data_IF_334102452676
#
_entry.id   IF_334102452676
#
_cell.length_a   1.000
_cell.length_b   1.000
_cell.length_c   1.000
_cell.angle_alpha   90.00
_cell.angle_beta   90.00
_cell.angle_gamma   90.00
#
_symmetry.space_group_name_H-M   'P 1'
#
loop_
_entity.id
_entity.type
_entity.pdbx_description
1 polymer ?
#
# COMPACT_ATOMS: atom_id res chain seq x y z
N UNK A 1 14.85 10.84 -21.74
CA UNK A 1 15.54 10.51 -20.80
C UNK A 1 14.18 9.09 -20.04
N UNK A 2 14.29 8.19 -19.50
CA UNK A 2 13.28 7.50 -19.08
C UNK A 2 12.90 7.78 -17.76
N UNK A 3 11.94 8.07 -16.98
CA UNK A 3 12.10 8.38 -16.00
C UNK A 3 12.18 7.46 -15.22
N UNK A 4 12.19 7.54 -13.55
CA UNK A 4 12.47 6.65 -12.46
C UNK A 4 11.20 5.59 -12.92
N UNK A 5 11.96 4.35 -12.90
CA UNK A 5 11.04 3.22 -13.67
C UNK A 5 10.47 2.64 -11.85
N UNK A 6 9.21 2.98 -11.89
CA UNK A 6 8.30 2.51 -10.88
C UNK A 6 7.54 1.11 -11.82
N UNK A 7 7.77 -0.35 -11.48
CA UNK A 7 7.19 -1.88 -11.71
C UNK A 7 6.08 -2.10 -10.75
N UNK A 8 4.80 -2.29 -11.75
CA UNK A 8 3.32 -2.76 -11.14
C UNK A 8 3.85 -4.30 -10.03
N UNK A 9 3.40 -4.29 -9.27
CA UNK A 9 3.22 -5.67 -8.26
C UNK A 9 2.24 -5.75 -7.58
N UNK A 10 2.26 -7.00 -6.87
CA UNK A 10 2.01 -7.11 -5.26
C UNK A 10 2.46 -7.65 -4.16
N UNK A 11 2.20 -6.86 -3.17
CA UNK A 11 3.28 -6.60 -2.19
C UNK A 11 2.45 -6.86 -0.80
N UNK A 12 3.37 -7.39 -0.20
CA UNK A 12 2.81 -7.46 1.48
C UNK A 12 3.95 -6.95 2.67
N UNK A 13 3.19 -6.01 3.34
CA UNK A 13 4.58 -5.32 4.38
C UNK A 13 5.18 -6.20 5.28
N UNK A 14 6.13 -5.93 5.30
CA UNK A 14 7.38 -7.11 6.21
C UNK A 14 8.10 -6.38 7.30
N UNK A 15 8.02 -4.90 7.13
CA UNK A 15 9.05 -4.01 8.26
C UNK A 15 8.29 -2.92 8.00
N UNK A 16 7.98 -2.33 9.09
CA UNK A 16 7.45 -0.78 9.37
C UNK A 16 8.31 -0.31 10.31
N UNK A 17 9.08 0.96 9.97
CA UNK A 17 10.39 1.75 10.44
C UNK A 17 11.75 0.60 11.39
N UNK A 18 11.67 -0.49 10.26
CA UNK A 18 12.53 -1.45 10.11
C UNK A 18 12.36 -2.32 11.89
N UNK A 19 10.81 -2.28 12.26
CA UNK A 19 10.46 -3.29 12.86
C UNK A 19 9.89 -4.10 11.96
N UNK A 20 10.52 -5.92 12.56
CA UNK A 20 9.79 -7.21 11.78
C UNK A 20 8.50 -7.38 12.50
N UNK A 21 8.31 -6.99 13.76
CA UNK A 21 6.92 -7.49 14.58
C UNK A 21 6.37 -6.50 14.12
N UNK A 22 5.00 -7.23 13.28
CA UNK A 22 4.19 -6.49 12.85
C UNK A 22 2.77 -7.52 13.25
N UNK A 23 2.02 -6.64 14.11
CA UNK A 23 0.89 -7.35 15.14
C UNK A 23 -0.27 -7.01 13.48
N UNK A 24 -0.20 -7.24 12.46
CA UNK A 24 -1.00 -6.55 11.81
C UNK A 24 -0.63 -6.82 9.80
N UNK A 25 -0.99 -7.67 9.55
CA UNK A 25 -1.70 -7.80 8.05
C UNK A 25 -1.39 -6.69 6.90
N UNK A 26 -0.38 -6.33 5.91
CA UNK A 26 -0.67 -5.41 4.96
C UNK A 26 -0.62 -5.96 3.42
N UNK A 27 -1.38 -5.51 2.52
CA UNK A 27 -1.21 -6.64 1.23
C UNK A 27 -1.35 -5.22 0.16
N UNK A 28 -0.97 -5.13 -0.81
CA UNK A 28 -1.11 -3.79 -1.73
C UNK A 28 -0.73 -4.32 -3.07
N UNK A 29 -0.88 -4.50 -3.87
CA UNK A 29 -1.17 -4.63 -5.26
C UNK A 29 -1.47 -2.94 -6.21
N UNK A 30 -0.33 -2.80 -6.31
CA UNK A 30 -0.49 -1.29 -7.48
C UNK A 30 -0.33 -1.66 -9.38
N UNK A 31 -1.22 -1.82 -9.79
CA UNK A 31 -1.28 -2.43 -11.36
C UNK A 31 -0.99 -1.34 -12.10
N UNK A 32 -0.32 -2.15 -13.33
CA UNK A 32 0.12 -1.51 -14.59
C UNK A 32 -0.74 -0.10 -15.50
N UNK A 33 -2.20 -0.32 -14.90
CA UNK A 33 -2.89 0.72 -15.59
C UNK A 33 -3.11 2.00 -14.25
N UNK A 34 -2.38 1.71 -13.38
CA UNK A 34 -2.59 3.06 -12.42
C UNK A 34 -3.62 2.68 -11.36
N UNK A 35 -4.02 1.51 -11.50
CA UNK A 35 -5.53 1.35 -10.20
C UNK A 35 -4.73 0.39 -9.23
N UNK A 36 -4.88 0.77 -7.79
CA UNK A 36 -4.15 -0.12 -6.69
C UNK A 36 -5.85 -1.13 -6.16
N UNK A 37 -5.26 -1.81 -5.39
CA UNK A 37 -5.94 -2.20 -4.23
C UNK A 37 -4.82 -2.73 -2.94
N UNK A 38 -5.82 -2.64 -1.72
CA UNK A 38 -4.88 -2.07 -0.84
C UNK A 38 -5.81 -3.15 0.56
N UNK A 39 -5.44 -4.30 0.83
CA UNK A 39 -5.82 -5.09 1.60
C UNK A 39 -5.34 -4.67 3.66
N UNK A 40 -5.93 -4.68 4.53
CA UNK A 40 -5.30 -4.33 5.79
C UNK A 40 -6.17 -5.18 6.85
N UNK A 41 -5.47 -5.37 7.68
CA UNK A 41 -6.27 -6.57 9.12
C UNK A 41 -5.13 -5.43 10.14
N UNK A 42 -5.26 -4.48 10.75
CA UNK A 42 -4.80 -4.04 11.95
C UNK A 42 -5.96 -3.65 12.72
N UNK A 43 -7.21 -3.36 13.67
CA UNK A 43 -7.68 -3.68 14.62
C UNK A 43 -9.30 -4.32 14.06
N UNK A 44 -9.42 -4.85 12.97
CA UNK A 44 -10.90 -5.82 12.58
C UNK A 44 -10.53 -6.97 12.21
N UNK A 45 -11.41 -8.06 12.79
CA UNK A 45 -11.34 -9.32 12.25
C UNK A 45 -11.39 -9.35 10.96
N UNK A 46 -10.31 -9.99 10.11
CA UNK A 46 -10.21 -10.35 8.55
C UNK A 46 -9.77 -9.06 7.48
N UNK A 47 -10.08 -8.57 6.59
CA UNK A 47 -8.89 -8.11 5.71
C UNK A 47 -10.64 -6.49 5.27
N UNK A 48 -10.02 -5.44 5.80
CA UNK A 48 -10.71 -4.21 4.94
C UNK A 48 -10.10 -4.13 3.60
N UNK A 49 -10.76 -3.99 2.32
CA UNK A 49 -10.24 -3.79 1.41
C UNK A 49 -10.31 -2.02 0.62
N UNK A 50 -9.65 -1.36 0.23
CA UNK A 50 -9.44 -0.33 0.00
C UNK A 50 -8.54 -0.37 -1.32
N UNK A 51 -9.80 0.43 -2.48
CA UNK A 51 -8.98 1.01 -3.57
C UNK A 51 -9.14 2.37 -4.19
N UNK A 52 -8.42 2.24 -5.43
CA UNK A 52 -8.19 3.37 -5.63
C UNK A 52 -7.29 4.13 -6.73
N UNK A 53 -6.77 5.31 -7.10
CA UNK A 53 -5.68 5.52 -7.96
C UNK A 53 -4.73 5.98 -7.75
N UNK A 54 -3.49 5.70 -8.38
CA UNK A 54 -2.32 6.42 -8.04
C UNK A 54 -1.53 6.90 -9.27
N UNK A 55 -0.24 7.64 -9.04
CA UNK A 55 0.56 8.39 -10.16
C UNK A 55 1.62 8.22 -9.40
N UNK A 56 2.45 8.58 -10.41
CA UNK A 56 4.09 8.37 -10.11
C UNK A 56 4.65 9.20 -11.06
N UNK A 57 4.84 10.01 -10.28
CA UNK A 57 6.09 11.51 -10.37
C UNK A 57 7.93 11.37 -10.25
N UNK A 58 8.08 12.44 -10.19
CA UNK A 58 9.82 12.21 -10.36
C UNK A 58 10.16 13.39 -8.57
N UNK A 59 10.54 13.01 -7.57
CA UNK A 59 11.24 13.06 -6.53
C UNK A 59 12.48 13.20 -6.05
N UNK A 60 13.23 14.13 -6.32
CA UNK A 60 14.45 13.88 -6.25
C UNK A 60 15.10 12.80 -7.19
N UNK A 61 15.09 12.55 -8.18
CA UNK A 61 15.36 11.36 -9.37
C UNK A 61 14.91 10.36 -8.88
N UNK A 62 13.97 9.99 -7.90
CA UNK A 62 13.28 8.83 -7.37
C UNK A 62 11.79 8.85 -7.68
N UNK A 63 11.23 7.44 -7.92
CA UNK A 63 9.80 7.80 -8.67
C UNK A 63 9.23 8.05 -7.01
N UNK A 64 8.11 8.88 -7.15
CA UNK A 64 7.25 9.35 -6.09
C UNK A 64 5.49 8.86 -6.39
N UNK A 65 5.00 7.87 -5.76
CA UNK A 65 3.74 7.36 -5.68
C UNK A 65 2.81 8.78 -4.65
N UNK A 66 1.92 8.63 -5.42
CA UNK A 66 0.59 9.75 -4.94
C UNK A 66 -0.78 9.33 -5.53
N UNK A 67 -1.79 8.73 -4.54
CA UNK A 67 -2.73 7.96 -4.83
C UNK A 67 -4.31 8.47 -4.15
N UNK A 68 -5.49 8.25 -4.64
CA UNK A 68 -6.46 8.71 -4.23
C UNK A 68 -7.62 7.52 -4.01
N UNK A 69 -7.78 7.53 -3.14
CA UNK A 69 -9.13 6.33 -3.06
C UNK A 69 -10.17 6.39 -3.92
N UNK A 70 -11.14 5.64 -3.91
CA UNK A 70 -12.51 5.96 -4.55
C UNK A 70 -13.83 6.25 -3.98
N UNK A 71 -13.03 7.19 -3.06
CA UNK A 71 -14.32 7.72 -2.11
C UNK A 71 -13.75 9.10 -2.32
N UNK A 72 -12.66 9.40 -2.93
CA UNK A 72 -12.20 10.80 -3.51
C UNK A 72 -11.18 11.28 -2.34
N UNK A 73 -10.91 10.32 -1.30
CA UNK A 73 -9.78 10.59 -0.35
C UNK A 73 -8.68 10.60 -0.50
N UNK A 74 -7.21 11.47 -0.83
CA UNK A 74 -6.30 11.28 -1.07
C UNK A 74 -5.12 10.46 -0.01
N UNK A 75 -4.36 9.59 -0.44
CA UNK A 75 -3.74 9.15 0.63
C UNK A 75 -3.18 10.10 1.81
N UNK A 76 -2.80 9.50 2.54
CA UNK A 76 -2.38 10.27 3.93
C UNK A 76 -0.76 10.91 3.51
N UNK A 77 0.16 10.23 2.62
CA UNK A 77 1.45 10.59 2.41
C UNK A 77 1.82 10.53 0.47
N UNK A 78 2.44 11.36 0.19
CA UNK A 78 2.79 10.77 -0.79
C UNK A 78 4.08 9.94 -0.51
N UNK A 79 4.66 8.61 -0.96
CA UNK A 79 5.91 8.43 -0.55
C UNK A 79 6.89 8.04 -2.16
N UNK A 80 8.42 8.12 -1.73
CA UNK A 80 9.16 8.07 -2.18
C UNK A 80 9.61 6.64 -2.22
N UNK A 81 9.73 6.11 -3.52
CA UNK A 81 10.81 4.76 -4.35
C UNK A 81 11.80 4.81 -3.89
N UNK A 82 12.33 4.02 -2.71
CA UNK A 82 13.47 4.61 -1.97
C UNK A 82 14.67 3.43 -2.50
N UNK A 83 13.79 1.85 -3.13
CA UNK A 83 14.56 0.88 -3.24
C UNK A 83 13.37 -0.12 -4.43
N UNK A 84 13.57 -0.58 -5.11
CA UNK A 84 12.26 -1.13 -5.99
C UNK A 84 13.28 -2.91 -6.64
N UNK A 85 12.97 -4.25 -6.19
CA UNK A 85 13.58 -4.96 -6.79
C UNK A 85 12.23 -6.19 -7.31
N UNK A 86 12.82 -6.95 -8.14
CA UNK A 86 10.80 -8.27 -8.20
C UNK A 86 10.85 -8.91 -6.88
N UNK A 87 11.50 -8.58 -5.77
CA UNK A 87 11.15 -9.11 -4.46
C UNK A 87 11.17 -8.33 -3.03
N UNK A 88 11.53 -6.96 -3.73
CA UNK A 88 11.54 -5.82 -2.49
C UNK A 88 10.65 -4.47 -2.94
N UNK A 89 9.99 -4.03 -2.26
CA UNK A 89 9.74 -2.35 -2.53
C UNK A 89 9.89 -1.93 -1.09
N UNK A 90 10.70 -0.55 -1.26
CA UNK A 90 10.50 -0.12 -0.33
C UNK A 90 10.11 1.69 -0.49
N UNK A 91 9.15 1.73 0.81
CA UNK A 91 8.69 3.52 0.23
C UNK A 91 8.91 3.97 1.62
N UNK A 92 9.20 5.78 1.27
CA UNK A 92 9.17 6.31 2.90
C UNK A 92 8.13 7.45 2.83
N UNK A 93 7.11 7.90 3.57
CA UNK A 93 6.37 9.03 3.74
C UNK A 93 6.90 10.27 3.32
N UNK A 94 6.82 10.86 2.77
CA UNK A 94 6.87 12.08 2.99
C UNK A 94 6.73 13.22 4.00
N UNK A 95 5.24 12.78 4.35
CA UNK A 95 4.56 13.40 5.49
C UNK A 95 5.47 13.14 6.78
N UNK A 96 5.84 12.63 7.12
CA UNK A 96 5.93 11.60 8.60
C UNK A 96 7.47 11.08 8.49
N UNK A 97 8.26 10.92 7.21
CA UNK A 97 9.54 9.83 7.13
C UNK A 97 9.76 8.40 7.46
N UNK A 98 8.51 8.09 8.18
CA UNK A 98 8.59 6.73 8.11
C UNK A 98 8.54 5.97 6.88
N UNK A 99 9.24 4.85 6.96
CA UNK A 99 9.38 4.25 5.73
C UNK A 99 8.59 1.99 6.37
N UNK A 100 8.27 2.14 5.31
CA UNK A 100 7.56 0.36 4.86
C UNK A 100 8.42 -0.23 3.82
N UNK A 101 8.85 -1.27 4.22
CA UNK A 101 9.13 -2.22 3.38
C UNK A 101 8.29 -3.63 3.20
N UNK A 102 8.29 -3.73 2.38
CA UNK A 102 7.32 -4.88 1.55
C UNK A 102 8.07 -5.89 0.81
N UNK A 103 7.73 -7.06 1.01
CA UNK A 103 8.17 -8.17 0.12
C UNK A 103 7.37 -8.72 -1.26
N UNK A 104 7.85 -9.03 -2.32
CA UNK A 104 6.44 -9.47 -3.22
C UNK A 104 6.18 -10.65 -2.84
N UNK A 105 4.74 -10.66 -3.07
CA UNK A 105 3.56 -11.77 -2.78
C UNK A 105 2.43 -11.73 -3.18
N UNK A 106 1.77 -12.83 -3.65
CA UNK A 106 0.81 -12.74 -4.32
C UNK A 106 -0.54 -12.89 -3.13
N UNK A 107 -1.54 -12.04 -3.12
CA UNK A 107 -2.24 -11.74 -2.52
C UNK A 107 -3.72 -13.29 -2.51
N UNK A 108 -3.23 -13.39 -1.47
CA UNK A 108 -4.02 -14.93 -1.45
C UNK A 108 -5.62 -14.79 -1.37
N UNK A 109 -6.67 -15.71 -1.58
CA UNK A 109 -7.72 -15.36 -1.97
C UNK A 109 -8.62 -15.45 -0.61
N UNK A 110 -8.27 -16.09 0.67
CA UNK A 110 -8.84 -15.38 1.84
C UNK A 110 -8.35 -13.66 2.11
N UNK A 111 -8.23 -13.02 1.57
CA UNK A 111 -7.35 -11.88 2.08
C UNK A 111 -8.40 -11.20 1.08
N UNK A 112 -8.73 -11.88 0.07
CA UNK A 112 -9.61 -11.16 -1.32
C UNK A 112 -10.97 -11.06 -0.41
N UNK A 113 -11.37 -11.88 -0.03
CA UNK A 113 -12.39 -12.46 0.61
C UNK A 113 -13.02 -11.58 1.29
N UNK A 114 -12.27 -10.82 2.29
CA UNK A 114 -11.93 -9.99 3.19
C UNK A 114 -13.65 -9.33 3.82
N UNK A 115 -14.17 -9.86 4.96
CA UNK A 115 -15.33 -9.99 5.63
C UNK A 115 -16.21 -9.20 4.87
N UNK A 116 -17.35 -9.83 4.31
CA UNK A 116 -18.66 -9.18 4.11
C UNK A 116 -19.48 -9.21 4.99
N UNK A 117 -18.93 -8.13 6.25
CA UNK A 117 -19.57 -7.56 7.38
C UNK A 117 -21.02 -6.46 6.66
N UNK A 118 -21.70 -7.19 6.12
CA UNK A 118 -22.98 -6.23 6.35
C UNK A 118 -22.97 -6.42 7.62
N UNK A 119 -23.41 -5.24 8.35
CA UNK A 119 -23.53 -4.78 10.17
C UNK A 119 -22.78 -5.73 11.18
N UNK A 120 -21.51 -4.78 11.21
CA UNK A 120 -21.40 -4.00 12.40
C UNK A 120 -20.45 -3.03 11.86
N UNK A 121 -21.16 -1.65 12.92
CA UNK A 121 -21.06 0.09 13.34
C UNK A 121 -19.19 -0.88 13.49
N UNK A 122 -18.35 -1.12 12.71
CA UNK A 122 -16.95 -0.54 12.64
C UNK A 122 -16.61 0.89 12.64
N UNK A 123 -16.07 1.62 13.55
CA UNK A 123 -15.21 2.87 13.06
C UNK A 123 -14.44 2.22 11.77
N UNK A 124 -14.61 3.67 10.65
CA UNK A 124 -13.94 3.10 9.67
C UNK A 124 -12.24 3.16 10.14
N UNK A 125 -12.03 1.90 9.93
CA UNK A 125 -10.26 1.77 10.31
C UNK A 125 -9.71 3.22 9.06
N UNK A 126 -8.67 3.58 9.45
CA UNK A 126 -7.87 4.27 8.93
C UNK A 126 -7.01 3.58 7.67
N UNK A 127 -7.42 3.98 6.11
CA UNK A 127 -6.41 3.49 5.66
C UNK A 127 -5.02 3.32 5.40
N UNK A 128 -3.78 2.53 5.07
CA UNK A 128 -2.88 2.85 5.84
C UNK A 128 -1.88 4.13 4.74
N UNK A 129 -2.25 4.23 3.63
CA UNK A 129 -1.34 4.84 2.22
C UNK A 129 -1.99 6.24 3.28
#
# INVERSE_FOLDING_TARGET
>A
MDGPVFEAGSWVLSQWNGSQELPRSIYLHLAADRSFELYQSLNTIGYSKYTGTYTVTVYEQKALLSGTYTDGTPWESSYVVESQTAELLRLRSQTAGNISQYVAAEIPDYVKDGITVKNVRAEAEKPFL
#
